data_IF_272652874029
#
_entry.id   IF_272652874029
#
_cell.length_a   1.000
_cell.length_b   1.000
_cell.length_c   1.000
_cell.angle_alpha   90.00
_cell.angle_beta   90.00
_cell.angle_gamma   90.00
#
_symmetry.space_group_name_H-M   'P 1'
#
loop_
_entity.id
_entity.type
_entity.pdbx_description
1 polymer ?
#
# COMPACT_ATOMS: atom_id res chain seq x y z
N UNK A 1 4.78 18.48 -4.79
CA UNK A 1 5.52 19.29 -5.21
C UNK A 1 5.90 19.04 -7.11
N UNK A 2 6.81 17.88 -7.30
CA UNK A 2 7.24 17.66 -8.33
C UNK A 2 6.14 17.52 -9.03
N UNK A 3 4.65 16.73 -9.35
CA UNK A 3 3.22 17.37 -10.38
C UNK A 3 3.29 18.62 -10.31
N UNK A 4 3.39 19.70 -9.55
CA UNK A 4 3.15 21.01 -9.79
C UNK A 4 4.40 21.59 -10.54
N UNK A 5 5.39 21.58 -10.41
CA UNK A 5 6.84 21.65 -11.22
C UNK A 5 6.94 21.00 -12.62
N UNK A 6 6.40 19.96 -13.13
CA UNK A 6 6.73 19.15 -13.72
C UNK A 6 5.53 19.62 -14.94
N UNK A 7 4.04 20.41 -14.45
CA UNK A 7 2.79 20.24 -14.90
C UNK A 7 2.09 19.04 -15.42
N UNK A 8 2.73 17.98 -14.73
CA UNK A 8 1.67 16.89 -14.53
C UNK A 8 0.46 16.65 -14.24
N UNK A 9 -0.57 15.56 -14.25
CA UNK A 9 -1.56 15.88 -13.08
C UNK A 9 -1.15 14.71 -12.16
N UNK A 10 -1.38 14.93 -11.30
CA UNK A 10 -1.13 14.31 -9.55
C UNK A 10 -1.76 12.44 -9.76
N UNK A 11 -2.64 12.34 -10.88
CA UNK A 11 -3.02 10.89 -10.61
C UNK A 11 -2.35 9.82 -11.65
N UNK A 12 -1.41 10.65 -12.56
CA UNK A 12 -0.59 10.22 -13.40
C UNK A 12 0.46 9.27 -12.89
N UNK A 13 1.40 10.55 -12.28
CA UNK A 13 2.32 9.94 -11.40
C UNK A 13 2.00 9.16 -9.99
N UNK A 14 0.56 9.26 -8.86
CA UNK A 14 0.57 8.76 -8.37
C UNK A 14 0.11 7.18 -8.88
N UNK A 15 -0.65 6.92 -10.05
CA UNK A 15 -0.53 5.38 -10.53
C UNK A 15 0.93 5.10 -10.53
N UNK A 16 1.86 5.47 -11.22
CA UNK A 16 3.45 5.16 -11.17
C UNK A 16 3.91 4.85 -9.98
N UNK A 17 3.47 5.72 -8.71
CA UNK A 17 4.20 5.04 -7.72
C UNK A 17 3.96 3.95 -6.75
N UNK A 18 2.86 3.55 -7.35
CA UNK A 18 1.73 2.66 -6.52
C UNK A 18 2.41 0.92 -6.38
N UNK A 19 3.14 1.10 -7.45
CA UNK A 19 3.57 -0.55 -7.57
C UNK A 19 5.34 -0.68 -6.71
N UNK A 20 5.85 0.80 -6.75
CA UNK A 20 6.92 0.84 -6.34
C UNK A 20 6.57 1.34 -4.66
N UNK A 21 5.81 1.66 -4.04
CA UNK A 21 5.19 1.74 -2.67
C UNK A 21 4.89 0.18 -2.51
N UNK A 22 3.94 -0.03 -3.31
CA UNK A 22 4.01 -1.88 -2.07
C UNK A 22 5.44 -2.56 -2.03
N UNK A 23 6.27 -2.68 -3.06
CA UNK A 23 7.49 -3.23 -3.60
C UNK A 23 8.18 -2.53 -2.09
N UNK A 24 8.76 -1.31 -2.06
CA UNK A 24 9.04 -0.58 -0.80
C UNK A 24 8.52 -1.27 0.67
N UNK A 25 7.35 -1.15 0.47
CA UNK A 25 6.90 -1.63 2.02
C UNK A 25 7.49 -3.00 2.24
N UNK A 26 7.07 -3.64 1.17
CA UNK A 26 7.22 -5.40 1.30
C UNK A 26 8.68 -6.08 2.13
N UNK A 27 9.62 -4.19 1.43
CA UNK A 27 11.39 -4.42 1.83
C UNK A 27 11.49 -4.11 3.23
N UNK A 28 10.63 -3.05 3.52
CA UNK A 28 10.61 -2.13 5.03
C UNK A 28 10.26 -3.06 6.07
N UNK A 29 9.10 -4.15 5.63
CA UNK A 29 8.85 -5.26 6.68
C UNK A 29 9.49 -6.25 6.58
N UNK A 30 10.27 -6.72 6.03
CA UNK A 30 11.68 -7.40 6.22
C UNK A 30 12.42 -7.25 7.91
N UNK A 31 12.57 -6.03 7.75
CA UNK A 31 13.32 -5.29 8.79
C UNK A 31 12.52 -5.44 10.25
N UNK A 32 11.68 -5.05 9.97
CA UNK A 32 10.11 -5.29 11.07
C UNK A 32 10.42 -6.92 11.62
N UNK A 33 10.28 -7.97 10.95
CA UNK A 33 10.71 -9.15 11.66
C UNK A 33 12.55 -9.38 12.39
N UNK A 34 13.50 -8.90 11.35
CA UNK A 34 14.28 -9.02 12.42
C UNK A 34 14.59 -8.00 13.28
N UNK A 35 13.68 -7.07 13.31
CA UNK A 35 13.74 -6.52 14.85
C UNK A 35 12.87 -7.30 15.63
N UNK A 36 11.71 -7.12 15.52
CA UNK A 36 10.90 -7.73 16.15
C UNK A 36 9.59 -6.69 17.08
N UNK A 37 9.55 -5.74 16.42
CA UNK A 37 9.43 -4.28 16.83
C UNK A 37 7.66 -4.54 17.01
N UNK A 38 6.62 -5.29 16.08
CA UNK A 38 5.25 -5.14 16.18
C UNK A 38 4.80 -6.28 17.12
N UNK A 39 4.23 -6.11 18.00
CA UNK A 39 3.51 -6.74 18.99
C UNK A 39 2.09 -7.23 18.58
N UNK A 40 2.08 -8.56 18.66
CA UNK A 40 0.52 -9.75 18.34
C UNK A 40 0.18 -10.31 19.14
N UNK A 41 -0.96 -10.92 18.74
CA UNK A 41 -1.34 -11.53 19.61
C UNK A 41 -0.74 -12.83 19.72
N UNK A 42 -0.99 -13.44 21.24
CA UNK A 42 -0.32 -15.35 21.05
C UNK A 42 -1.50 -16.38 19.84
N UNK A 43 0.05 -17.14 19.85
CA UNK A 43 -0.85 -18.61 18.68
C UNK A 43 0.02 -19.56 19.11
N UNK A 44 -0.58 -20.57 19.10
CA UNK A 44 -0.36 -21.78 18.83
C UNK A 44 -0.24 -22.55 17.76
N UNK A 45 -0.15 -21.66 16.84
CA UNK A 45 -0.38 -22.36 15.29
C UNK A 45 1.35 -22.46 14.93
N UNK A 46 1.77 -23.38 14.52
CA UNK A 46 3.21 -23.94 14.12
C UNK A 46 3.91 -22.78 13.14
N UNK A 47 3.34 -22.38 12.69
CA UNK A 47 4.12 -21.06 12.06
C UNK A 47 4.11 -19.76 12.57
N UNK A 48 4.01 -19.77 14.27
CA UNK A 48 3.84 -18.60 15.36
C UNK A 48 5.46 -18.10 15.23
N UNK A 49 6.21 -16.41 15.24
CA UNK A 49 6.68 -16.75 15.56
C UNK A 49 7.46 -16.41 16.23
N UNK A 50 8.51 -16.55 17.04
CA UNK A 50 9.18 -16.30 18.38
C UNK A 50 10.81 -15.92 18.57
N UNK A 51 10.59 -14.60 18.72
CA UNK A 51 12.13 -14.14 19.34
C UNK A 51 12.65 -14.29 20.52
N UNK A 52 13.99 -14.66 20.51
CA UNK A 52 14.72 -15.39 21.86
C UNK A 52 15.55 -14.47 22.24
N UNK A 53 16.41 -13.52 21.20
CA UNK A 53 17.10 -12.49 21.84
C UNK A 53 16.06 -10.98 22.32
N UNK A 54 16.94 -11.02 23.63
CA UNK A 54 16.60 -9.39 24.39
C UNK A 54 16.99 -8.77 23.94
N UNK A 55 17.72 -8.44 22.85
CA UNK A 55 18.15 -7.14 21.72
C UNK A 55 16.88 -6.98 20.90
N UNK A 56 16.30 -7.79 20.79
CA UNK A 56 15.11 -7.73 19.91
C UNK A 56 13.84 -6.35 20.53
N UNK A 57 13.62 -5.80 19.46
CA UNK A 57 12.22 -4.98 19.95
C UNK A 57 10.96 -5.47 21.06
N UNK A 58 10.91 -6.90 20.33
CA UNK A 58 10.31 -7.38 20.96
C UNK A 58 10.10 -7.80 22.30
N UNK A 59 10.77 -7.75 22.95
CA UNK A 59 11.04 -7.50 24.59
C UNK A 59 10.54 -5.70 25.03
N UNK A 60 9.80 -5.41 24.34
CA UNK A 60 8.85 -4.14 25.04
C UNK A 60 6.91 -4.54 24.68
N UNK A 61 6.77 -5.81 24.09
CA UNK A 61 5.69 -6.17 23.85
C UNK A 61 5.32 -7.13 25.32
N UNK A 62 4.42 -7.01 25.71
CA UNK A 62 3.56 -7.88 26.83
C UNK A 62 4.23 -9.36 26.76
N UNK A 63 3.92 -10.22 25.94
CA UNK A 63 4.15 -11.49 25.51
C UNK A 63 4.71 -11.70 24.31
N UNK A 64 6.29 -10.84 23.56
CA UNK A 64 6.94 -10.65 22.55
C UNK A 64 8.22 -11.42 22.50
N UNK A 65 8.74 -11.66 23.78
CA UNK A 65 9.78 -12.70 24.17
C UNK A 65 9.32 -14.16 24.51
N UNK A 66 10.18 -15.02 24.37
CA UNK A 66 10.62 -16.83 24.02
C UNK A 66 8.77 -17.00 24.25
N UNK A 67 7.77 -16.37 23.19
CA UNK A 67 6.44 -16.67 23.34
C UNK A 67 5.92 -16.29 22.07
N UNK A 68 5.51 -17.76 21.46
CA UNK A 68 4.53 -17.52 19.97
C UNK A 68 3.62 -16.80 19.68
N UNK A 69 3.99 -15.79 18.66
CA UNK A 69 2.88 -14.89 18.13
C UNK A 69 2.43 -14.93 16.86
N UNK A 70 1.27 -14.46 16.42
CA UNK A 70 1.03 -14.15 15.48
C UNK A 70 2.04 -13.82 14.31
N UNK A 71 2.39 -14.24 13.09
CA UNK A 71 3.27 -13.67 11.90
C UNK A 71 2.57 -12.48 11.31
N UNK A 72 1.93 -11.43 12.20
CA UNK A 72 1.74 -10.39 11.12
C UNK A 72 2.21 -9.81 10.28
N UNK A 73 3.69 -9.75 10.44
CA UNK A 73 4.54 -9.18 9.47
C UNK A 73 4.70 -10.09 8.33
N UNK A 74 4.79 -11.13 8.74
CA UNK A 74 4.48 -11.70 7.55
C UNK A 74 3.30 -11.94 6.39
N UNK A 75 2.41 -11.80 7.31
CA UNK A 75 0.86 -11.83 6.64
C UNK A 75 1.09 -10.28 6.06
N UNK A 76 1.25 -8.94 6.35
CA UNK A 76 1.60 -8.29 5.70
C UNK A 76 2.49 -7.79 4.20
N UNK A 77 3.53 -8.60 4.44
CA UNK A 77 4.53 -8.83 3.07
C UNK A 77 3.54 -9.79 2.26
N UNK A 78 3.22 -10.75 2.66
CA UNK A 78 1.98 -11.88 1.60
C UNK A 78 0.68 -10.76 0.97
N UNK A 79 0.70 -9.88 1.72
CA UNK A 79 -0.47 -9.48 1.16
C UNK A 79 0.15 -7.95 0.43
N UNK A 80 0.94 -7.38 0.61
CA UNK A 80 1.35 -6.55 0.08
C UNK A 80 2.16 -7.09 -1.62
N UNK A 81 2.70 -8.67 -1.17
CA UNK A 81 2.78 -8.89 -2.90
C UNK A 81 2.02 -9.32 -3.45
N UNK A 82 0.70 -9.95 -3.02
CA UNK A 82 -0.63 -10.18 -3.75
C UNK A 82 -1.48 -9.04 -4.09
N UNK A 83 -1.23 -8.02 -3.25
CA UNK A 83 -1.75 -6.78 -3.90
C UNK A 83 -1.14 -6.15 -5.52
N UNK A 84 0.70 -5.95 -4.46
CA UNK A 84 1.43 -5.79 -6.31
C UNK A 84 1.12 -6.54 -7.45
N UNK A 85 1.46 -7.45 -7.17
CA UNK A 85 0.99 -8.71 -8.57
C UNK A 85 -0.32 -8.37 -9.26
N UNK A 86 -1.73 -8.12 -8.05
CA UNK A 86 -2.75 -7.92 -9.16
C UNK A 86 -2.69 -6.28 -9.43
N UNK A 87 -2.20 -5.35 -8.80
CA UNK A 87 -2.19 -3.71 -9.15
C UNK A 87 -1.23 -4.11 -10.41
N UNK A 88 -0.10 -4.70 -10.78
CA UNK A 88 1.21 -4.89 -11.72
C UNK A 88 -0.05 -5.21 -13.19
N UNK A 89 -1.20 -6.59 -12.59
CA UNK A 89 -1.70 -6.77 -13.96
C UNK A 89 -2.88 -6.06 -14.62
N UNK A 90 -3.06 -4.91 -13.40
CA UNK A 90 -4.10 -4.02 -14.00
C UNK A 90 -3.71 -2.88 -14.28
N UNK A 91 -2.43 -1.92 -14.05
CA UNK A 91 -1.66 -1.31 -14.43
C UNK A 91 -2.18 -0.78 -15.98
N UNK A 92 -2.40 -1.83 -16.96
CA UNK A 92 -2.49 -1.35 -18.38
C UNK A 92 -4.41 -1.21 -18.76
N UNK A 93 -4.99 -1.22 -17.59
CA UNK A 93 -6.48 -1.70 -17.74
C UNK A 93 -7.42 -0.74 -16.87
N UNK A 94 -6.88 0.09 -16.12
CA UNK A 94 -7.33 0.94 -15.62
C UNK A 94 -7.67 2.42 -16.05
N UNK A 95 -8.41 3.06 -16.38
CA UNK A 95 -8.54 4.63 -16.40
C UNK A 95 -10.39 4.83 -15.63
N UNK A 96 -10.10 6.25 -15.31
CA UNK A 96 -8.68 7.53 -15.84
C UNK A 96 -7.23 7.20 -15.11
N UNK A 97 -6.90 8.14 -15.34
CA UNK A 97 -5.40 8.41 -14.34
C UNK A 97 -5.57 8.59 -12.93
N UNK A 98 -4.75 8.05 -12.10
CA UNK A 98 -5.04 7.92 -10.45
C UNK A 98 -6.16 6.91 -10.21
N UNK A 99 -6.38 6.35 -10.87
CA UNK A 99 -7.44 4.93 -10.62
C UNK A 99 -6.60 3.57 -9.79
N UNK A 100 -5.58 3.54 -10.46
CA UNK A 100 -4.68 2.56 -10.20
C UNK A 100 -4.21 2.89 -8.63
N UNK A 101 -4.01 3.82 -7.89
CA UNK A 101 -3.52 4.60 -6.97
C UNK A 101 -4.61 4.47 -6.03
N UNK A 102 -6.13 4.80 -6.24
CA UNK A 102 -7.09 4.55 -5.52
C UNK A 102 -7.42 3.11 -4.89
N UNK A 103 -6.95 2.27 -6.00
CA UNK A 103 -7.24 1.07 -6.13
C UNK A 103 -6.26 0.44 -5.20
N UNK A 104 -4.55 0.76 -5.18
CA UNK A 104 -4.13 0.48 -4.17
C UNK A 104 -4.20 1.12 -2.90
N UNK A 105 -4.43 2.12 -2.75
CA UNK A 105 -5.21 2.78 -1.33
C UNK A 105 -6.31 1.64 -0.60
N UNK A 106 -7.71 1.62 -1.47
CA UNK A 106 -8.59 0.82 -1.27
C UNK A 106 -7.71 -0.90 -0.89
N UNK A 107 -6.91 -1.22 -1.37
CA UNK A 107 -6.42 -2.82 -1.32
C UNK A 107 -5.53 -2.51 0.35
N UNK A 108 -4.65 -1.53 0.61
CA UNK A 108 -3.99 -1.38 1.21
C UNK A 108 -5.30 -0.67 2.62
N UNK A 109 -6.04 0.11 2.85
CA UNK A 109 -7.06 0.12 3.95
C UNK A 109 -7.41 -1.20 3.97
N UNK A 110 -8.00 -2.54 3.18
CA UNK A 110 -8.54 -3.73 3.72
C UNK A 110 -7.45 -4.15 4.33
N UNK A 111 -6.23 -4.46 3.88
CA UNK A 111 -5.30 -5.32 4.27
C UNK A 111 -4.90 -4.73 5.81
N UNK A 112 -5.33 -3.51 5.67
CA UNK A 112 -4.57 -2.54 7.18
C UNK A 112 -5.72 -2.97 8.71
N UNK A 113 -6.71 -2.95 7.80
CA UNK A 113 -8.40 -3.23 8.95
C UNK A 113 -8.04 -4.71 8.94
N UNK A 114 -7.71 -6.07 8.29
CA UNK A 114 -7.56 -7.26 8.84
C UNK A 114 -6.53 -7.37 9.56
N UNK A 115 -4.95 -7.10 9.26
CA UNK A 115 -4.08 -7.73 10.16
C UNK A 115 -3.89 -6.76 11.08
N UNK A 116 -4.61 -5.81 11.75
CA UNK A 116 -5.12 -4.61 12.76
C UNK A 116 -5.55 -5.51 13.29
N UNK A 117 -6.68 -6.75 13.55
CA UNK A 117 -7.30 -7.35 14.38
C UNK A 117 -6.17 -8.57 14.71
N UNK A 118 -4.90 -8.77 14.46
CA UNK A 118 -4.08 -9.55 14.85
C UNK A 118 -2.91 -8.78 15.38
N UNK A 119 -2.89 -7.65 15.74
CA UNK A 119 -2.34 -6.64 16.33
C UNK A 119 -2.63 -6.86 17.97
N UNK A 120 -1.55 -6.59 18.86
CA UNK A 120 -1.93 -6.55 20.04
C UNK A 120 -1.72 -5.35 20.31
N UNK A 121 -2.40 -4.04 19.67
CA UNK A 121 -1.85 -2.68 20.38
C UNK A 121 -3.36 -1.73 21.05
N UNK A 122 -3.05 -0.79 21.67
CA UNK A 122 -3.69 -0.14 22.42
C UNK A 122 -5.24 0.42 22.04
N UNK A 123 -6.82 -0.60 22.47
CA UNK A 123 -7.61 0.13 21.71
C UNK A 123 -7.75 1.29 22.32
N UNK A 124 -8.35 2.54 21.07
CA UNK A 124 -8.13 3.61 20.81
C UNK A 124 -10.08 3.87 21.75
N UNK A 125 -10.80 3.68 21.25
CA UNK A 125 -12.36 3.31 21.15
C UNK A 125 -13.23 2.20 20.65
N UNK A 126 -14.30 2.06 21.48
CA UNK A 126 -15.25 0.87 21.08
C UNK A 126 -14.68 -0.40 20.12
N UNK A 127 -14.06 -0.78 20.94
CA UNK A 127 -13.14 -2.17 20.66
C UNK A 127 -12.11 -2.04 19.68
N UNK A 128 -12.36 -1.22 19.19
CA UNK A 128 -11.28 -0.55 17.77
C UNK A 128 -9.92 0.19 17.68
N UNK A 129 -8.63 -0.28 17.31
CA UNK A 129 -7.76 0.19 17.32
C UNK A 129 -7.50 1.33 16.25
N UNK A 130 -7.17 2.59 16.38
CA UNK A 130 -7.01 3.64 15.70
C UNK A 130 -6.57 3.44 14.41
N UNK A 131 -5.82 2.46 14.48
CA UNK A 131 -5.41 1.97 12.70
C UNK A 131 -7.15 1.39 11.75
N UNK A 132 -8.14 0.88 12.46
CA UNK A 132 -9.33 0.68 11.91
C UNK A 132 -10.47 1.54 11.60
N UNK A 133 -10.13 2.42 12.24
CA UNK A 133 -10.91 4.25 11.79
C UNK A 133 -10.32 4.53 10.47
N UNK A 134 -9.08 4.71 10.92
CA UNK A 134 -8.18 5.16 9.38
C UNK A 134 -8.61 4.38 8.28
N UNK A 135 -8.52 3.04 8.22
CA UNK A 135 -8.58 2.34 7.30
C UNK A 135 -10.20 2.33 6.56
N UNK A 136 -10.89 2.38 8.23
CA UNK A 136 -12.71 3.21 7.56
C UNK A 136 -12.25 4.33 6.68
N UNK A 137 -12.49 4.75 7.58
CA UNK A 137 -12.62 6.77 6.48
C UNK A 137 -11.31 6.56 5.25
N UNK A 138 -10.84 6.08 4.86
CA UNK A 138 -10.04 5.69 3.61
C UNK A 138 -10.81 5.11 2.91
N UNK A 139 -11.52 4.14 3.01
CA UNK A 139 -12.72 2.86 2.53
C UNK A 139 -13.77 3.66 1.74
N UNK A 140 -14.33 4.62 2.89
CA UNK A 140 -15.13 5.29 2.69
C UNK A 140 -15.52 6.70 1.34
N UNK A 141 -13.91 6.65 1.33
CA UNK A 141 -13.65 7.59 0.24
C UNK A 141 -13.16 6.92 -1.13
N UNK A 142 -12.23 6.21 -0.93
CA UNK A 142 -11.87 5.13 -2.51
C UNK A 142 -12.98 4.45 -2.77
N UNK A 143 -13.65 3.98 -1.98
CA UNK A 143 -15.03 3.24 -2.53
C UNK A 143 -15.83 3.61 -3.39
N UNK A 144 -16.20 4.72 -3.37
CA UNK A 144 -16.99 5.54 -3.99
C UNK A 144 -16.30 5.97 -5.50
N UNK A 145 -15.30 6.70 -5.59
CA UNK A 145 -14.21 7.21 -6.25
C UNK A 145 -14.06 6.11 -7.32
N UNK A 146 -13.47 5.24 -6.99
CA UNK A 146 -13.44 3.33 -7.74
C UNK A 146 -15.09 3.27 -8.45
N UNK A 147 -15.64 3.13 -7.49
CA UNK A 147 -17.55 2.60 -8.54
C UNK A 147 -18.03 4.08 -9.14
N UNK A 148 -17.75 5.42 -9.27
CA UNK A 148 -18.00 6.38 -9.89
C UNK A 148 -17.25 6.40 -11.16
N UNK A 149 -15.89 6.55 -10.77
CA UNK A 149 -15.05 6.85 -11.77
C UNK A 149 -14.35 5.75 -12.96
N UNK A 150 -13.84 4.54 -11.84
CA UNK A 150 -12.97 3.49 -12.67
C UNK A 150 -13.99 2.96 -13.74
N UNK A 151 -13.04 2.47 -14.74
CA UNK A 151 -13.22 2.24 -16.18
C UNK A 151 -12.52 1.07 -16.30
N UNK A 152 -12.62 0.30 -17.19
CA UNK A 152 -11.75 -0.70 -17.97
C UNK A 152 -11.33 0.12 -18.99
N UNK A 153 -9.94 0.53 -19.55
CA UNK A 153 -9.47 0.63 -21.06
C UNK A 153 -8.94 -0.03 -21.72
N UNK A 154 -8.50 -0.09 -23.09
CA UNK A 154 -7.37 -0.59 -23.73
C UNK A 154 -6.17 0.18 -23.50
N UNK A 155 -4.97 -0.81 -23.63
CA UNK A 155 -4.12 -0.22 -23.35
C UNK A 155 -3.49 0.72 -24.07
N UNK A 156 -3.64 1.15 -25.57
CA UNK A 156 -3.61 2.38 -26.89
C UNK A 156 -4.04 3.43 -26.20
N UNK A 157 -5.62 3.31 -25.69
CA UNK A 157 -6.31 4.32 -25.25
C UNK A 157 -5.20 4.86 -23.77
N UNK A 158 -4.66 4.02 -22.92
CA UNK A 158 -4.21 4.29 -21.74
C UNK A 158 -2.82 5.38 -22.27
N UNK A 159 -2.19 4.48 -22.92
CA UNK A 159 -0.71 5.44 -24.04
C UNK A 159 -1.47 6.68 -24.05
N UNK A 160 -2.12 6.45 -25.14
CA UNK A 160 -2.92 7.98 -25.53
C UNK A 160 -3.36 8.72 -24.24
N UNK A 161 -4.10 8.49 -23.42
CA UNK A 161 -4.39 9.56 -22.08
C UNK A 161 -3.25 9.52 -21.28
N UNK A 162 -1.74 9.40 -21.45
CA UNK A 162 -0.62 9.34 -20.87
C UNK A 162 0.13 9.96 -21.38
N UNK A 163 0.38 10.12 -22.51
CA UNK A 163 0.94 11.18 -24.10
C UNK A 163 0.18 12.50 -23.79
N UNK A 164 -0.92 12.54 -23.82
CA UNK A 164 -1.90 13.88 -23.51
C UNK A 164 -1.74 14.57 -22.77
N UNK A 165 -1.68 13.66 -21.19
CA UNK A 165 -1.26 14.41 -20.05
C UNK A 165 0.57 14.79 -19.62
N UNK A 166 1.10 14.34 -20.87
CA UNK A 166 2.56 14.20 -20.57
C UNK A 166 2.76 16.09 -21.12
N UNK A 167 3.27 16.84 -20.74
CA UNK A 167 4.01 18.25 -20.76
C UNK A 167 4.47 17.58 -22.33
N UNK A 168 4.03 18.21 -23.03
CA UNK A 168 4.36 18.71 -24.52
C UNK A 168 5.36 19.43 -24.85
N UNK A 169 6.54 19.41 -24.96
CA UNK A 169 8.05 20.31 -25.68
C UNK A 169 7.18 21.47 -26.47
N UNK A 170 7.64 22.53 -25.75
CA UNK A 170 7.18 23.88 -26.56
C UNK A 170 7.53 23.82 -27.73
N UNK A 171 6.76 24.47 -28.98
CA UNK A 171 6.76 24.62 -30.63
C UNK A 171 8.23 25.17 -30.35
N UNK A 172 8.84 25.88 -29.79
CA UNK A 172 10.93 26.28 -29.99
C UNK A 172 11.38 25.34 -29.28
N UNK A 173 10.71 24.47 -28.38
CA UNK A 173 11.95 23.44 -28.20
C UNK A 173 11.98 21.73 -29.35
N UNK A 174 10.76 21.72 -29.77
CA UNK A 174 10.78 20.80 -30.81
C UNK A 174 11.43 21.93 -32.65
N UNK A 175 11.66 23.03 -32.66
CA UNK A 175 12.30 23.47 -33.57
C UNK A 175 13.42 23.05 -33.25
N UNK A 176 14.39 23.18 -31.82
CA UNK A 176 15.89 23.04 -31.88
C UNK A 176 16.48 21.81 -31.66
N UNK A 177 15.60 20.59 -31.74
CA UNK A 177 16.28 19.44 -32.11
C UNK A 177 15.68 18.32 -33.61
N UNK A 178 15.34 19.66 -34.50
CA UNK A 178 15.00 19.21 -35.97
C UNK A 178 16.05 20.29 -37.00
#
# INVERSE_FOLDING_TARGET
AYSLISKIPVGLVADLTAPAMLFAQSIGRLGDIVNGEHCAKLTDQFYGFVWTSRDSAAGYCANGLNASIQPVIALEIIWNLSVLFLIWKLRNRLRPAGMLFALYLGFYAIGRFLITFLRDDKIWSLGLQEAHFIAIVVLVIVVPILAFKARFGSPDEISNEFRDLAPQKSRAERRREA
#
